data_IF_713449949558
#
_entry.id   IF_713449949558
#
_cell.length_a   1.000
_cell.length_b   1.000
_cell.length_c   1.000
_cell.angle_alpha   90.00
_cell.angle_beta   90.00
_cell.angle_gamma   90.00
#
_symmetry.space_group_name_H-M   'P 1'
#
loop_
_entity.id
_entity.type
_entity.pdbx_description
1 polymer ?
#
# COMPACT_ATOMS: atom_id res chain seq x y z
N UNK A 1 -14.39 15.24 -29.12
CA UNK A 1 -12.60 15.29 -27.87
C UNK A 1 -13.56 15.67 -26.99
N UNK A 2 -13.61 14.71 -26.26
CA UNK A 2 -14.15 14.79 -24.40
C UNK A 2 -12.89 15.10 -23.75
N UNK A 3 -12.17 16.06 -23.28
CA UNK A 3 -11.35 16.45 -22.39
C UNK A 3 -11.33 15.87 -20.78
N UNK A 4 -10.61 14.42 -20.53
CA UNK A 4 -10.49 13.70 -19.45
C UNK A 4 -9.38 14.83 -18.55
N UNK A 5 -9.84 15.88 -17.79
CA UNK A 5 -9.13 16.57 -17.29
C UNK A 5 -9.29 15.09 -15.77
N UNK A 6 -8.03 14.70 -15.91
CA UNK A 6 -7.86 14.04 -14.72
C UNK A 6 -6.52 15.26 -13.80
N UNK A 7 -7.45 15.68 -12.75
CA UNK A 7 -6.34 16.05 -12.27
C UNK A 7 -5.58 15.18 -11.49
N UNK A 8 -3.84 15.97 -11.01
CA UNK A 8 -2.91 15.19 -10.67
C UNK A 8 -3.21 14.74 -9.51
N UNK A 9 -3.56 13.38 -9.44
CA UNK A 9 -3.94 12.21 -8.16
C UNK A 9 -2.48 12.40 -7.37
N UNK A 10 -2.80 12.77 -6.02
CA UNK A 10 -2.35 12.72 -4.88
C UNK A 10 -1.85 11.77 -4.13
N UNK A 11 -2.18 10.71 -5.17
CA UNK A 11 -2.11 9.66 -4.52
C UNK A 11 -1.95 8.57 -5.52
N UNK A 12 -0.96 7.33 -4.66
CA UNK A 12 -1.06 6.24 -5.58
C UNK A 12 -1.78 5.03 -5.00
N UNK A 13 -2.16 4.55 -5.91
CA UNK A 13 -3.21 3.45 -5.82
C UNK A 13 -2.37 2.05 -6.05
N UNK A 14 -2.23 1.19 -5.13
CA UNK A 14 -1.95 -0.12 -5.02
C UNK A 14 -2.74 -1.24 -4.66
N UNK A 15 -2.79 -2.10 -5.51
CA UNK A 15 -3.83 -3.38 -4.83
C UNK A 15 -3.52 -4.26 -3.59
N UNK A 16 -4.31 -4.66 -3.13
CA UNK A 16 -3.99 -5.33 -1.81
C UNK A 16 -2.97 -6.99 -2.47
N UNK A 17 -3.61 -6.91 -3.80
CA UNK A 17 -2.79 -7.95 -4.30
C UNK A 17 -1.35 -7.90 -4.78
N UNK A 18 -1.02 -6.69 -4.84
CA UNK A 18 0.09 -6.39 -5.50
C UNK A 18 1.03 -6.10 -3.88
N UNK A 19 0.29 -5.91 -2.83
CA UNK A 19 1.22 -5.62 -1.40
C UNK A 19 1.11 -6.88 -1.02
N UNK A 20 -0.14 -8.12 -0.66
CA UNK A 20 0.58 -9.33 -0.48
C UNK A 20 1.71 -9.97 -1.49
N UNK A 21 1.88 -9.75 -2.31
CA UNK A 21 2.87 -10.56 -3.17
C UNK A 21 3.94 -9.98 -3.08
N UNK A 22 4.44 -8.18 -3.13
CA UNK A 22 5.54 -8.04 -2.37
C UNK A 22 6.60 -8.24 -0.94
N UNK A 23 5.43 -9.04 -0.24
CA UNK A 23 5.21 -9.46 1.22
C UNK A 23 5.89 -10.94 1.08
N UNK A 24 5.01 -11.78 0.15
CA UNK A 24 5.38 -12.76 0.28
C UNK A 24 6.54 -13.41 -0.76
N UNK A 25 6.94 -12.44 -1.28
CA UNK A 25 8.37 -12.46 -2.02
C UNK A 25 9.73 -12.74 -1.27
N UNK A 26 9.25 -11.74 0.11
CA UNK A 26 10.12 -12.42 0.94
C UNK A 26 10.59 -13.43 1.69
N UNK A 27 11.94 -13.73 2.18
CA UNK A 27 12.54 -14.41 2.56
C UNK A 27 12.21 -14.60 4.78
N UNK A 28 11.30 -14.36 4.84
CA UNK A 28 10.39 -13.78 5.99
C UNK A 28 10.15 -15.14 7.15
N UNK A 29 10.25 -15.42 8.05
CA UNK A 29 10.04 -16.42 8.66
C UNK A 29 8.10 -16.67 9.18
N UNK A 30 7.73 -15.27 9.10
CA UNK A 30 6.43 -15.27 10.07
C UNK A 30 5.80 -14.10 9.25
N UNK A 31 4.50 -14.31 9.24
CA UNK A 31 3.07 -13.07 9.14
C UNK A 31 3.72 -11.76 9.35
N UNK A 32 3.94 -11.79 10.62
CA UNK A 32 4.29 -10.53 11.85
C UNK A 32 5.57 -9.93 10.90
N UNK A 33 6.64 -10.51 11.03
CA UNK A 33 7.75 -9.90 10.31
C UNK A 33 7.93 -9.30 8.77
N UNK A 34 6.49 -10.05 7.97
CA UNK A 34 6.81 -9.83 6.72
C UNK A 34 5.84 -8.64 6.44
N UNK A 35 4.77 -8.44 7.35
CA UNK A 35 4.13 -7.01 7.89
C UNK A 35 4.68 -6.04 7.93
N UNK A 36 5.47 -6.24 9.41
CA UNK A 36 6.22 -5.11 9.78
C UNK A 36 7.84 -4.59 8.62
N UNK A 37 8.01 -5.48 7.51
CA UNK A 37 8.76 -5.41 6.47
C UNK A 37 7.65 -4.27 5.18
N UNK A 38 6.29 -5.11 5.04
CA UNK A 38 5.77 -4.09 4.34
C UNK A 38 5.28 -2.76 4.53
N UNK A 39 5.34 -2.44 5.94
CA UNK A 39 5.17 -1.50 6.44
C UNK A 39 6.40 0.13 6.34
N UNK A 40 7.60 -0.51 6.65
CA UNK A 40 8.90 -0.12 6.36
C UNK A 40 9.03 0.44 4.63
N UNK A 41 8.83 -1.07 4.18
CA UNK A 41 8.51 -0.49 2.74
C UNK A 41 7.90 0.52 1.86
N UNK A 42 6.48 0.64 2.93
CA UNK A 42 5.74 1.87 2.53
C UNK A 42 6.32 2.69 2.89
N UNK A 43 6.59 3.24 3.96
CA UNK A 43 6.90 4.36 4.91
C UNK A 43 8.44 5.04 3.93
N UNK A 44 9.55 3.57 3.39
CA UNK A 44 10.22 3.94 2.65
C UNK A 44 10.62 4.46 0.89
N UNK A 45 9.04 4.61 0.81
CA UNK A 45 8.67 4.46 -1.11
C UNK A 45 8.94 6.12 -1.24
N UNK A 46 8.70 6.96 -0.36
CA UNK A 46 9.00 8.32 -0.53
C UNK A 46 9.16 9.31 0.32
N UNK A 47 9.35 10.50 -0.02
CA UNK A 47 9.96 11.84 0.94
C UNK A 47 8.98 12.21 1.96
N UNK A 48 8.10 11.26 2.85
CA UNK A 48 6.75 11.40 3.28
C UNK A 48 6.71 12.67 4.70
N UNK A 49 5.88 13.24 4.82
CA UNK A 49 5.82 14.16 5.94
C UNK A 49 5.41 13.42 7.28
N UNK A 50 5.23 14.10 8.37
CA UNK A 50 4.46 13.23 9.72
C UNK A 50 3.38 12.78 9.27
N UNK A 51 2.36 14.12 8.59
CA UNK A 51 1.19 14.15 8.43
C UNK A 51 0.67 12.58 7.15
N UNK A 52 1.52 12.86 6.49
CA UNK A 52 1.64 11.93 5.60
C UNK A 52 1.84 10.44 5.79
N UNK A 53 3.23 10.04 7.10
CA UNK A 53 3.44 9.19 7.53
C UNK A 53 2.32 8.35 8.36
N UNK A 54 1.61 9.18 9.32
CA UNK A 54 0.19 8.86 10.27
C UNK A 54 -0.55 8.45 9.41
N UNK A 55 -1.00 8.75 8.47
CA UNK A 55 -1.96 8.46 7.35
C UNK A 55 -1.42 7.04 7.05
N UNK A 56 -0.86 6.96 6.10
CA UNK A 56 0.18 5.69 6.01
C UNK A 56 -0.02 4.63 6.98
N UNK A 57 0.51 5.06 7.88
CA UNK A 57 -0.05 3.90 9.26
C UNK A 57 -1.08 3.37 9.63
N UNK A 58 -2.13 4.08 9.48
CA UNK A 58 -3.59 4.29 10.18
C UNK A 58 -4.02 2.96 9.38
N UNK A 59 -4.09 3.91 7.66
CA UNK A 59 -4.37 3.31 6.43
C UNK A 59 -3.97 1.34 6.57
N UNK A 60 -2.55 1.37 7.16
CA UNK A 60 -2.10 0.01 7.28
C UNK A 60 -2.51 -0.65 8.31
N UNK A 61 -2.54 0.23 9.39
CA UNK A 61 -3.18 -0.99 10.76
C UNK A 61 -4.63 -1.83 10.24
N UNK A 62 -5.39 -0.91 9.64
CA UNK A 62 -6.79 -1.51 9.07
C UNK A 62 -6.64 -2.60 8.08
N UNK A 63 -5.66 -2.58 7.16
CA UNK A 63 -4.75 -3.13 6.23
C UNK A 63 -4.24 -4.48 7.02
N UNK A 64 -3.49 -4.03 8.20
CA UNK A 64 -2.85 -5.83 8.93
C UNK A 64 -3.78 -6.73 9.50
N UNK A 65 -4.71 -5.45 10.33
CA UNK A 65 -5.95 -6.03 10.96
C UNK A 65 -6.57 -7.44 10.07
N UNK A 66 -7.22 -6.63 8.95
CA UNK A 66 -7.85 -7.30 7.84
C UNK A 66 -7.30 -8.81 7.34
N UNK A 67 -6.10 -8.40 7.23
CA UNK A 67 -5.22 -9.23 6.48
C UNK A 67 -4.78 -10.81 7.56
N UNK A 68 -4.94 -9.84 8.48
CA UNK A 68 -4.23 -11.30 9.62
C UNK A 68 -5.28 -11.83 9.95
N UNK A 69 -6.37 -11.56 10.23
CA UNK A 69 -7.83 -11.99 10.06
C UNK A 69 -7.93 -13.42 9.47
N UNK A 70 -7.67 -12.67 7.76
CA UNK A 70 -8.03 -13.71 6.79
C UNK A 70 -6.96 -14.80 6.13
N UNK A 71 -6.07 -14.05 6.77
CA UNK A 71 -4.97 -15.23 6.27
C UNK A 71 -5.25 -16.42 7.63
N UNK A 72 -5.70 -16.21 8.76
CA UNK A 72 -5.99 -17.15 9.76
C UNK A 72 -7.05 -18.09 9.45
N UNK A 73 -7.98 -17.41 8.81
CA UNK A 73 -9.06 -17.87 8.34
C UNK A 73 -8.79 -18.91 7.28
N UNK A 74 -7.53 -18.91 6.16
CA UNK A 74 -7.06 -19.93 5.48
C UNK A 74 -6.07 -20.49 6.26
N UNK A 75 -6.07 -20.77 7.31
CA UNK A 75 -5.12 -21.57 8.30
C UNK A 75 -3.58 -21.50 7.69
N UNK A 76 -3.38 -20.39 7.25
CA UNK A 76 -1.84 -19.92 7.20
C UNK A 76 -1.68 -20.28 5.60
N UNK A 77 -2.37 -20.90 4.87
CA UNK A 77 -1.71 -21.95 3.58
C UNK A 77 -2.07 -20.03 2.28
N UNK A 78 -1.13 -20.29 1.51
CA UNK A 78 -1.02 -19.09 0.90
C UNK A 78 -2.17 -19.41 -0.43
N UNK A 79 -1.76 -20.35 -1.25
CA UNK A 79 -3.19 -21.08 -2.14
C UNK A 79 -4.50 -21.06 -1.52
N UNK A 80 -5.10 -21.41 -0.26
CA UNK A 80 -6.31 -21.28 0.22
C UNK A 80 -6.50 -19.97 0.66
N UNK A 81 -5.69 -19.00 0.96
CA UNK A 81 -5.53 -17.87 1.48
C UNK A 81 -5.87 -17.07 -0.27
N UNK A 82 -5.50 -16.96 -1.27
CA UNK A 82 -5.47 -16.74 -2.73
C UNK A 82 -7.13 -16.82 -2.83
N UNK A 83 -7.49 -18.12 -3.15
CA UNK A 83 -8.80 -18.53 -3.60
C UNK A 83 -9.73 -18.14 -2.95
N UNK A 84 -9.48 -17.96 -1.62
CA UNK A 84 -10.44 -17.35 -0.41
C UNK A 84 -10.81 -16.15 -0.78
N UNK A 85 -10.19 -15.21 -1.21
CA UNK A 85 -9.59 -14.05 -0.66
C UNK A 85 -9.40 -13.38 -2.38
N UNK A 86 -9.80 -13.76 -3.14
CA UNK A 86 -9.15 -12.91 -4.33
C UNK A 86 -9.68 -11.50 -4.51
N UNK A 87 -11.11 -11.84 -4.42
CA UNK A 87 -11.92 -10.83 -4.51
C UNK A 87 -11.47 -9.04 -3.87
N UNK A 88 -11.48 -9.69 -2.32
CA UNK A 88 -10.82 -8.54 -1.21
C UNK A 88 -9.50 -8.28 -1.95
N UNK A 89 -8.34 -9.16 -2.76
CA UNK A 89 -7.08 -8.89 -3.16
C UNK A 89 -7.09 -7.84 -4.26
N UNK A 90 -8.36 -7.90 -5.23
CA UNK A 90 -8.64 -6.70 -6.07
C UNK A 90 -8.62 -5.51 -5.30
N UNK A 91 -9.11 -5.43 -3.85
CA UNK A 91 -9.06 -4.01 -3.49
C UNK A 91 -8.01 -3.18 -3.65
N UNK A 92 -8.78 -1.89 -3.67
CA UNK A 92 -7.11 -1.01 -3.54
C UNK A 92 -7.03 -0.51 -2.32
N UNK A 93 -5.85 -0.25 -1.92
CA UNK A 93 -5.03 0.66 -1.10
C UNK A 93 -3.69 1.62 -1.80
N UNK A 94 -4.75 2.92 -0.88
CA UNK A 94 -4.38 4.07 -1.44
C UNK A 94 -3.02 4.59 -0.50
N UNK A 95 -2.00 5.27 -0.83
CA UNK A 95 -0.78 6.10 0.05
C UNK A 95 -0.74 7.19 -0.63
N UNK A 96 -0.53 8.21 -0.11
CA UNK A 96 -0.51 9.18 -0.27
C UNK A 96 0.64 9.67 -1.03
N UNK A 97 1.04 10.70 -2.40
CA UNK A 97 2.10 10.86 -3.44
C UNK A 97 2.80 11.92 -2.12
N UNK A 98 4.20 12.12 -1.78
CA UNK A 98 4.67 13.18 -1.26
C UNK A 98 4.71 14.30 -1.93
N UNK A 99 3.98 15.35 -1.35
CA UNK A 99 3.95 16.84 -1.98
C UNK A 99 5.16 17.62 -2.42
N UNK A 100 6.21 17.15 -2.01
CA UNK A 100 7.41 17.70 -1.96
C UNK A 100 8.33 17.56 -3.57
N UNK A 101 7.51 17.61 -4.52
CA UNK A 101 8.16 17.90 -5.57
C UNK A 101 7.57 19.72 -5.98
N UNK A 102 9.17 20.29 -6.14
CA UNK A 102 9.25 21.66 -6.35
C UNK A 102 8.80 21.58 -7.16
N UNK A 103 7.45 22.62 -7.68
CA UNK A 103 6.35 23.20 -8.47
C UNK A 103 7.26 23.64 -9.52
N UNK A 104 6.80 23.83 -10.86
CA UNK A 104 7.64 24.38 -11.81
C UNK A 104 8.31 25.56 -11.49
N UNK A 105 9.77 25.64 -11.63
CA UNK A 105 10.63 26.53 -11.46
C UNK A 105 10.16 27.95 -12.13
N UNK A 106 9.92 29.19 -11.03
CA UNK A 106 9.05 30.06 -11.27
C UNK A 106 10.53 30.95 -12.29
N UNK A 107 9.80 30.96 -13.78
CA UNK A 107 10.60 32.04 -14.61
C UNK A 107 10.66 33.44 -13.86
N UNK A 108 12.12 32.49 -14.04
CA UNK A 108 13.19 34.79 -13.23
C UNK A 108 12.85 35.10 -14.57
N UNK A 109 12.04 36.30 -14.74
CA UNK A 109 12.81 37.31 -15.11
C UNK A 109 13.54 38.08 -15.34
#
# INVERSE_FOLDING_TARGET
>A
MEGSEAGPSNVKVLTRRELFDIMQHQNLPNMSEKLDFLENYLLGYDDYNEAEIKAIKHNFSYYKSELKRRWNAAHSIEEKFIKKNNQWLEGNFTIPKAVNRPGRPAKTF
#
